data_IF_391283901322
#
_entry.id   IF_391283901322
#
_cell.length_a   1.000
_cell.length_b   1.000
_cell.length_c   1.000
_cell.angle_alpha   90.00
_cell.angle_beta   90.00
_cell.angle_gamma   90.00
#
_symmetry.space_group_name_H-M   'P 1'
#
loop_
_entity.id
_entity.type
_entity.pdbx_description
1 polymer ?
#
# COMPACT_ATOMS: atom_id res chain seq x y z
N UNK A 1 -15.93 12.90 -25.02
CA UNK A 1 -14.55 12.93 -24.38
C UNK A 1 -14.73 11.58 -23.09
N UNK A 2 -13.75 10.83 -23.11
CA UNK A 2 -13.18 9.99 -22.79
C UNK A 2 -12.84 10.79 -20.97
N UNK A 3 -13.86 10.23 -20.23
CA UNK A 3 -13.83 10.64 -18.57
C UNK A 3 -12.16 9.91 -18.27
N UNK A 4 -11.15 9.93 -17.75
CA UNK A 4 -9.60 9.36 -17.56
C UNK A 4 -9.98 9.18 -15.36
N UNK A 5 -9.62 8.38 -15.04
CA UNK A 5 -10.31 7.99 -13.57
C UNK A 5 -9.09 8.06 -13.13
N UNK A 6 -8.43 8.87 -12.05
CA UNK A 6 -7.26 8.55 -10.95
C UNK A 6 -7.10 7.37 -10.79
N UNK A 7 -6.18 6.78 -10.70
CA UNK A 7 -6.13 5.69 -9.92
C UNK A 7 -5.76 5.97 -8.46
N UNK A 8 -4.96 7.14 -8.22
CA UNK A 8 -4.75 7.48 -6.59
C UNK A 8 -6.17 7.78 -5.70
N UNK A 9 -7.00 9.01 -6.45
CA UNK A 9 -7.63 9.32 -5.54
C UNK A 9 -9.33 8.81 -5.74
N UNK A 10 -9.47 7.95 -7.14
CA UNK A 10 -10.28 7.51 -8.16
C UNK A 10 -11.76 8.86 -8.24
N UNK A 11 -10.86 10.05 -8.30
CA UNK A 11 -12.23 10.88 -8.68
C UNK A 11 -11.63 11.72 -10.44
N UNK A 12 -12.82 11.66 -10.87
CA UNK A 12 -12.11 11.86 -12.63
C UNK A 12 -11.48 13.21 -12.78
N UNK A 13 -10.19 13.36 -13.69
CA UNK A 13 -8.84 14.07 -13.78
C UNK A 13 -10.00 15.17 -15.06
N UNK A 14 -10.49 15.91 -14.59
CA UNK A 14 -10.68 17.11 -15.43
C UNK A 14 -9.73 18.32 -16.18
N UNK A 15 -8.79 18.02 -15.72
CA UNK A 15 -7.38 18.65 -16.16
C UNK A 15 -6.97 17.55 -17.83
N UNK A 16 -6.40 18.09 -18.45
CA UNK A 16 -5.38 17.60 -19.52
C UNK A 16 -4.18 16.97 -19.42
N UNK A 17 -3.86 17.32 -17.58
CA UNK A 17 -2.53 17.18 -17.58
C UNK A 17 -2.18 16.26 -16.18
N UNK A 18 -2.03 14.80 -16.30
CA UNK A 18 -2.17 13.72 -16.28
C UNK A 18 -0.75 12.99 -16.52
N UNK A 19 -0.84 12.24 -15.33
CA UNK A 19 0.71 11.34 -15.62
C UNK A 19 0.27 9.75 -15.94
N UNK A 20 0.85 8.88 -16.58
CA UNK A 20 1.07 7.41 -16.92
C UNK A 20 2.09 6.71 -16.14
N UNK A 21 1.50 5.85 -15.26
CA UNK A 21 2.95 5.07 -14.92
C UNK A 21 3.31 3.79 -15.69
N UNK A 22 4.22 3.85 -16.10
CA UNK A 22 5.41 3.12 -16.75
C UNK A 22 5.30 1.58 -16.31
N UNK A 23 4.71 1.14 -15.47
CA UNK A 23 4.47 -0.42 -14.89
C UNK A 23 3.26 -0.93 -15.31
N UNK A 24 2.01 -0.39 -14.96
CA UNK A 24 1.11 -0.26 -14.74
C UNK A 24 0.02 -0.04 -15.50
N UNK A 25 0.70 1.01 -16.47
CA UNK A 25 0.26 1.46 -17.32
C UNK A 25 -1.76 2.59 -16.73
N UNK A 26 -1.43 2.78 -15.57
CA UNK A 26 -3.02 3.55 -15.03
C UNK A 26 -2.00 5.22 -14.88
N UNK A 27 -4.05 5.79 -15.11
CA UNK A 27 -3.39 7.18 -14.62
C UNK A 27 -3.49 7.92 -13.98
N UNK A 28 -2.72 8.89 -13.44
CA UNK A 28 -2.67 9.64 -12.41
C UNK A 28 -2.62 11.00 -11.95
N UNK A 29 -3.35 11.64 -11.40
CA UNK A 29 -3.54 13.03 -11.28
C UNK A 29 -2.00 13.51 -10.58
N UNK A 30 -1.67 14.76 -10.98
CA UNK A 30 -0.23 15.78 -10.62
C UNK A 30 -0.54 15.57 -9.14
N UNK A 31 -1.51 15.91 -8.56
CA UNK A 31 -1.72 16.46 -6.98
C UNK A 31 -1.19 14.80 -6.33
N UNK A 32 -2.24 13.66 -7.10
CA UNK A 32 -1.80 12.47 -6.26
C UNK A 32 -0.91 11.83 -6.29
N UNK A 33 0.02 11.90 -7.42
CA UNK A 33 1.44 11.68 -8.00
C UNK A 33 2.68 12.38 -7.36
N UNK A 34 1.91 13.89 -6.66
CA UNK A 34 3.14 14.79 -5.99
C UNK A 34 3.83 15.17 -7.19
N UNK A 35 3.75 15.51 -7.93
CA UNK A 35 4.40 16.25 -9.36
C UNK A 35 4.22 17.29 -9.74
N UNK A 36 4.92 18.45 -9.43
CA UNK A 36 4.60 19.44 -10.16
C UNK A 36 4.33 19.72 -11.17
N UNK A 37 3.65 20.61 -11.88
CA UNK A 37 3.98 21.14 -13.27
C UNK A 37 5.05 21.08 -14.15
N UNK A 38 5.91 21.53 -13.43
CA UNK A 38 7.41 22.13 -13.93
C UNK A 38 8.10 20.88 -14.06
N UNK A 39 7.72 19.80 -13.23
CA UNK A 39 8.64 18.43 -12.97
C UNK A 39 8.01 17.55 -14.05
N UNK A 40 6.47 17.91 -14.31
CA UNK A 40 5.74 16.96 -15.41
C UNK A 40 6.38 17.00 -16.63
N UNK A 41 7.05 18.50 -16.96
CA UNK A 41 7.84 19.07 -18.54
C UNK A 41 8.87 18.24 -18.72
N UNK A 42 9.63 18.22 -17.68
CA UNK A 42 11.07 17.48 -17.46
C UNK A 42 11.03 16.26 -17.71
N UNK A 43 9.71 15.56 -16.83
CA UNK A 43 9.72 13.89 -16.99
C UNK A 43 9.13 13.66 -18.44
N UNK A 44 8.31 13.96 -19.36
CA UNK A 44 8.05 14.20 -20.56
C UNK A 44 9.43 14.41 -21.52
N UNK A 45 9.77 15.57 -20.98
CA UNK A 45 10.73 15.87 -22.28
C UNK A 45 12.15 14.69 -22.07
N UNK A 46 12.41 14.16 -21.21
CA UNK A 46 13.46 13.13 -20.76
C UNK A 46 13.42 11.56 -21.08
N UNK A 47 11.68 11.20 -21.22
CA UNK A 47 11.92 10.16 -21.55
C UNK A 47 11.69 9.26 -19.99
N UNK A 48 11.82 10.34 -19.24
CA UNK A 48 12.24 9.11 -17.86
C UNK A 48 11.14 8.43 -17.36
N UNK A 49 11.46 7.26 -16.77
CA UNK A 49 10.09 6.85 -16.51
C UNK A 49 9.54 6.91 -14.87
N UNK A 50 8.61 7.23 -15.00
CA UNK A 50 7.95 7.73 -13.85
C UNK A 50 7.05 6.43 -13.53
N UNK A 51 7.03 5.90 -12.14
CA UNK A 51 6.31 4.90 -11.85
C UNK A 51 5.47 5.12 -9.89
N UNK A 52 4.36 4.72 -10.41
CA UNK A 52 3.94 5.17 -9.35
C UNK A 52 3.82 4.44 -8.05
N UNK A 53 3.91 4.78 -6.56
CA UNK A 53 4.09 4.36 -5.67
C UNK A 53 3.38 2.62 -5.32
N UNK A 54 3.12 2.39 -5.39
CA UNK A 54 2.59 0.83 -5.60
C UNK A 54 2.86 -0.23 -6.46
N UNK A 55 3.63 0.68 -7.78
CA UNK A 55 4.77 -0.43 -8.80
C UNK A 55 6.19 0.18 -8.17
N UNK A 56 6.51 1.20 -6.94
CA UNK A 56 7.65 1.11 -6.70
C UNK A 56 8.08 0.30 -5.27
N UNK A 57 7.05 -0.16 -4.62
CA UNK A 57 6.88 -1.17 -3.36
C UNK A 57 7.17 -2.22 -3.80
N UNK A 58 6.62 -3.28 -5.12
CA UNK A 58 6.68 -4.27 -6.04
C UNK A 58 7.77 -4.48 -6.01
N UNK A 59 8.61 -3.56 -6.46
CA UNK A 59 10.00 -3.98 -7.06
C UNK A 59 10.82 -4.35 -6.15
N UNK A 60 11.26 -5.94 -5.96
CA UNK A 60 11.98 -6.22 -5.09
C UNK A 60 13.52 -5.57 -4.97
N UNK A 61 13.42 -4.92 -3.41
CA UNK A 61 14.98 -4.54 -3.64
C UNK A 61 16.78 -5.51 -4.03
N UNK A 62 16.72 -5.24 -5.23
CA UNK A 62 17.97 -6.12 -5.75
C UNK A 62 19.11 -6.08 -4.76
N UNK A 63 19.39 -5.08 -4.22
CA UNK A 63 20.90 -5.02 -3.38
C UNK A 63 20.36 -4.55 -2.00
N UNK A 64 20.65 -5.76 -1.00
CA UNK A 64 20.85 -5.72 0.16
C UNK A 64 22.25 -5.37 0.53
N UNK A 65 22.92 -4.88 0.01
CA UNK A 65 24.42 -4.91 0.05
C UNK A 65 24.70 -3.70 1.24
N UNK A 66 23.89 -2.58 1.65
CA UNK A 66 24.12 -1.63 2.84
C UNK A 66 23.45 -1.75 3.72
N UNK A 67 22.71 -2.59 4.30
CA UNK A 67 22.44 -2.74 5.17
C UNK A 67 23.59 -3.47 6.61
N UNK A 68 24.00 -2.86 7.10
CA UNK A 68 25.24 -2.55 7.81
C UNK A 68 24.38 -3.54 9.06
N UNK A 69 24.59 -4.49 9.64
CA UNK A 69 24.72 -5.68 10.78
C UNK A 69 24.10 -4.77 11.87
N UNK A 70 23.38 -4.26 12.20
CA UNK A 70 23.42 -4.01 13.92
C UNK A 70 23.43 -5.27 14.55
N UNK A 71 24.90 -5.42 15.20
CA UNK A 71 25.18 -6.60 15.79
C UNK A 71 23.91 -6.31 17.41
N UNK A 72 23.47 -7.47 17.36
CA UNK A 72 23.66 -7.65 18.47
C UNK A 72 23.00 -7.04 20.05
N UNK A 73 21.89 -5.58 20.09
CA UNK A 73 21.44 -5.03 21.09
C UNK A 73 20.13 -5.68 21.89
N UNK A 74 20.59 -6.35 22.79
CA UNK A 74 19.48 -6.42 24.14
C UNK A 74 18.59 -5.76 24.22
N UNK A 75 17.42 -7.03 23.13
CA UNK A 75 16.01 -6.73 23.87
C UNK A 75 15.84 -6.53 25.53
N UNK A 76 15.25 -5.53 25.36
CA UNK A 76 14.44 -5.10 26.73
C UNK A 76 14.31 -3.26 26.72
N UNK A 77 12.83 -3.38 26.18
CA UNK A 77 12.24 -1.85 26.69
C UNK A 77 11.02 -2.17 25.62
N UNK A 78 10.33 -2.56 26.25
CA UNK A 78 8.53 -2.41 25.65
C UNK A 78 7.76 -1.35 25.82
N UNK A 79 8.19 -0.17 24.92
CA UNK A 79 7.72 1.24 24.93
C UNK A 79 6.13 0.77 23.67
N UNK A 80 5.13 0.71 24.51
CA UNK A 80 4.05 0.81 24.02
C UNK A 80 3.54 2.19 23.36
N UNK A 81 4.71 2.69 22.05
CA UNK A 81 3.95 4.46 21.34
C UNK A 81 3.61 3.59 19.91
N UNK A 82 2.29 3.79 19.22
CA UNK A 82 2.12 3.85 18.01
C UNK A 82 2.51 4.68 16.93
N UNK A 83 3.76 4.01 16.21
CA UNK A 83 4.29 4.95 15.15
C UNK A 83 4.02 5.44 14.09
N UNK A 84 2.48 6.09 14.20
CA UNK A 84 1.79 6.80 12.80
C UNK A 84 2.74 8.52 13.02
N UNK A 85 3.25 8.29 12.17
CA UNK A 85 3.80 9.69 11.49
C UNK A 85 2.44 10.53 10.84
N UNK A 86 2.11 11.19 12.31
CA UNK A 86 0.86 12.07 11.79
C UNK A 86 1.79 13.31 10.99
N UNK A 87 1.28 13.58 10.08
CA UNK A 87 1.85 15.18 9.16
C UNK A 87 1.01 16.52 9.92
N UNK A 88 1.31 16.79 11.02
CA UNK A 88 1.47 18.13 11.60
C UNK A 88 0.49 18.49 10.57
N UNK A 89 -0.88 19.44 10.38
CA UNK A 89 -1.39 20.07 9.76
C UNK A 89 -0.84 21.43 10.56
N UNK A 90 0.17 22.78 9.78
CA UNK A 90 0.57 23.73 10.19
C UNK A 90 -0.73 24.30 10.16
N UNK A 91 -1.03 24.92 11.56
CA UNK A 91 -1.98 25.76 11.40
C UNK A 91 -1.22 27.32 11.24
N UNK A 92 -1.37 27.72 10.16
CA UNK A 92 -0.98 29.07 9.92
C UNK A 92 -2.09 30.10 10.25
N UNK A 93 -1.54 30.81 11.33
CA UNK A 93 -2.31 32.52 12.15
C UNK A 93 -2.96 32.85 11.11
N UNK A 94 -4.32 33.33 11.69
CA UNK A 94 -4.84 34.62 11.15
C UNK A 94 -4.23 35.74 11.35
N UNK A 95 -3.92 36.54 10.33
CA UNK A 95 -4.01 38.04 10.29
C UNK A 95 -5.05 38.56 9.44
N UNK A 96 -5.80 38.89 10.01
CA UNK A 96 -6.80 40.48 9.66
C UNK A 96 -5.69 41.14 9.10
N UNK A 97 -6.36 41.90 7.47
CA UNK A 97 -5.93 43.05 7.02
C UNK A 97 -7.04 43.42 6.17
N UNK A 98 -7.72 44.28 6.55
CA UNK A 98 -8.63 45.06 5.56
C UNK A 98 -8.02 45.16 4.33
N UNK A 99 -8.60 45.55 2.95
CA UNK A 99 -8.71 46.44 1.49
C UNK A 99 -9.72 45.44 0.89
N UNK A 100 -11.13 46.15 0.60
CA UNK A 100 -11.03 47.20 -0.67
C UNK A 100 -10.95 46.99 -1.96
N UNK A 101 -11.61 46.91 -2.73
CA UNK A 101 -11.81 46.96 -4.05
C UNK A 101 -13.17 46.08 -4.92
N UNK A 102 -14.65 46.81 -4.91
CA UNK A 102 -15.03 47.30 -5.82
C UNK A 102 -14.42 45.97 -7.45
N UNK A 103 -14.89 45.77 -8.40
CA UNK A 103 -16.80 46.24 -8.84
C UNK A 103 -16.86 44.92 -9.78
N UNK A 104 -18.50 45.34 -9.76
CA UNK A 104 -19.20 44.66 -10.85
C UNK A 104 -18.91 43.33 -11.80
N UNK A 105 -20.26 42.57 -11.11
CA UNK A 105 -21.05 42.34 -12.49
C UNK A 105 -22.62 42.21 -12.20
N UNK A 106 -23.30 43.26 -13.01
CA UNK A 106 -24.85 43.11 -12.94
C UNK A 106 -25.40 42.83 -14.14
N UNK A 107 -26.13 41.70 -14.04
CA UNK A 107 -27.48 40.90 -14.59
C UNK A 107 -28.22 41.49 -14.05
N UNK A 108 -29.46 42.24 -14.00
CA UNK A 108 -30.44 42.75 -14.52
C UNK A 108 -31.47 42.37 -14.31
N UNK A 109 -32.86 42.74 -13.69
CA UNK A 109 -34.12 42.02 -13.44
C UNK A 109 -35.09 42.36 -14.65
N UNK A 110 -35.76 41.32 -15.30
CA UNK A 110 -36.71 41.44 -16.44
C UNK A 110 -38.17 40.53 -15.35
N UNK A 111 -38.78 41.81 -15.02
CA UNK A 111 -39.78 41.27 -14.24
C UNK A 111 -40.68 42.68 -15.12
N UNK A 112 -41.52 42.23 -16.34
CA UNK A 112 -42.32 43.48 -16.35
C UNK A 112 -43.83 43.01 -16.64
N UNK A 113 -44.66 44.27 -16.07
CA UNK A 113 -45.93 44.73 -15.97
C UNK A 113 -46.99 43.73 -15.61
N UNK A 114 -47.69 44.00 -14.56
CA UNK A 114 -49.32 43.91 -14.38
C UNK A 114 -49.62 44.84 -14.02
N UNK A 115 -50.36 45.24 -15.45
CA UNK A 115 -51.62 46.52 -15.75
C UNK A 115 -52.36 46.50 -14.46
N UNK A 116 -52.17 48.04 -13.91
CA UNK A 116 -53.73 48.10 -12.56
C UNK A 116 -53.81 50.05 -12.98
N UNK A 117 -54.78 50.04 -14.38
CA UNK A 117 -54.89 51.43 -14.25
C UNK A 117 -56.45 51.30 -15.14
N UNK A 118 -58.05 50.98 -14.68
CA UNK A 118 -58.79 50.95 -14.89
C UNK A 118 -59.65 51.42 -14.04
N UNK A 119 -59.71 51.88 -13.23
CA UNK A 119 -60.48 53.28 -12.49
C UNK A 119 -59.90 54.36 -11.88
N UNK A 120 -60.64 55.41 -13.23
CA UNK A 120 -60.56 56.95 -12.47
C UNK A 120 -61.47 57.46 -13.91
N UNK A 121 -62.30 57.23 -14.00
CA UNK A 121 -63.54 58.27 -14.43
C UNK A 121 -65.08 58.10 -14.12
N UNK A 122 -65.26 58.65 -13.19
CA UNK A 122 -66.97 59.19 -12.78
C UNK A 122 -66.86 60.31 -11.29
N UNK A 123 -66.53 61.43 -12.04
CA UNK A 123 -67.38 62.66 -11.43
C UNK A 123 -67.93 63.60 -12.09
N UNK A 124 -69.53 63.36 -12.14
CA UNK A 124 -70.48 64.66 -11.82
C UNK A 124 -70.53 65.60 -12.75
N UNK A 125 -71.41 65.82 -14.10
CA UNK A 125 -72.09 67.03 -14.23
C UNK A 125 -73.27 66.55 -14.26
N UNK A 126 -74.49 66.76 -13.48
CA UNK A 126 -76.28 67.05 -13.35
C UNK A 126 -76.04 68.28 -12.36
N UNK A 127 -76.63 69.48 -13.26
CA UNK A 127 -77.01 69.90 -12.66
C UNK A 127 -78.87 70.11 -13.16
N UNK A 128 -79.51 70.38 -11.77
CA UNK A 128 -80.43 70.61 -12.06
C UNK A 128 -81.65 69.74 -11.07
N UNK A 129 -82.52 70.77 -10.34
CA UNK A 129 -84.25 70.26 -9.81
C UNK A 129 -84.25 69.10 -8.55
N UNK A 130 -85.45 69.85 -7.79
CA UNK A 130 -85.85 70.78 -6.62
C UNK A 130 -85.83 69.80 -5.72
N UNK A 131 -85.70 70.61 -4.79
CA UNK A 131 -86.00 70.42 -3.37
C UNK A 131 -87.14 69.91 -2.71
N UNK A 132 -87.10 68.56 -1.99
CA UNK A 132 -88.32 67.83 -1.31
C UNK A 132 -87.31 67.34 -0.57
N UNK A 133 -87.63 67.74 0.65
CA UNK A 133 -87.85 67.53 2.09
C UNK A 133 -87.50 65.90 2.57
N UNK A 134 -86.66 65.46 2.63
CA UNK A 134 -86.22 63.95 3.33
C UNK A 134 -85.40 64.14 4.20
N UNK A 135 -86.65 63.79 5.66
CA UNK A 135 -85.94 63.57 7.14
C UNK A 135 -84.72 63.14 7.10
N UNK A 136 -84.36 63.53 8.21
CA UNK A 136 -82.79 63.28 8.55
C UNK A 136 -82.26 62.11 8.66
N UNK A 137 -82.18 61.30 7.10
CA UNK A 137 -81.04 60.10 7.61
C UNK A 137 -79.83 60.69 8.16
N UNK A 138 -78.92 59.72 9.33
CA UNK A 138 -78.04 60.39 9.74
C UNK A 138 -76.87 60.53 8.89
N UNK A 139 -76.42 61.54 8.50
CA UNK A 139 -75.05 62.04 7.69
C UNK A 139 -73.89 61.17 8.30
N UNK A 140 -73.40 59.77 7.55
CA UNK A 140 -71.86 59.41 8.00
C UNK A 140 -70.86 60.32 7.59
N UNK A 141 -70.45 60.55 8.46
CA UNK A 141 -69.45 61.46 8.36
C UNK A 141 -68.15 60.98 8.48
N UNK A 142 -67.26 62.05 7.78
CA UNK A 142 -66.26 61.37 6.69
C UNK A 142 -65.09 59.98 7.63
N UNK A 143 -64.75 60.38 9.17
CA UNK A 143 -64.12 59.88 9.66
C UNK A 143 -64.96 58.62 10.20
N UNK A 144 -65.98 58.30 10.16
CA UNK A 144 -66.99 56.90 10.13
C UNK A 144 -66.63 56.41 9.03
N UNK A 145 -66.23 56.62 8.11
CA UNK A 145 -66.01 55.90 6.43
C UNK A 145 -64.49 55.87 6.68
N UNK A 146 -63.38 56.55 7.22
CA UNK A 146 -62.23 56.27 7.46
C UNK A 146 -61.91 55.25 8.45
N UNK A 147 -62.67 55.27 9.51
CA UNK A 147 -62.53 54.63 10.63
C UNK A 147 -63.60 52.72 10.32
N UNK A 148 -63.90 52.52 9.43
CA UNK A 148 -64.52 51.29 8.82
C UNK A 148 -63.54 51.14 6.97
N UNK A 149 -62.79 51.89 6.92
CA UNK A 149 -61.95 51.29 5.90
C UNK A 149 -60.57 50.84 6.51
N UNK A 150 -59.88 51.46 7.80
CA UNK A 150 -59.17 51.08 8.48
C UNK A 150 -59.44 49.67 8.80
N UNK A 151 -60.52 49.25 10.13
CA UNK A 151 -60.95 48.11 10.08
C UNK A 151 -60.79 47.18 9.40
N UNK A 152 -61.51 47.15 7.83
CA UNK A 152 -61.31 46.45 6.72
C UNK A 152 -59.92 46.45 6.31
N UNK A 153 -59.01 47.16 6.66
CA UNK A 153 -57.45 46.71 5.78
C UNK A 153 -57.19 46.07 6.95
N UNK A 154 -57.53 46.11 8.03
CA UNK A 154 -56.75 45.61 9.21
C UNK A 154 -56.89 44.03 8.96
N UNK A 155 -58.48 43.78 8.87
CA UNK A 155 -59.06 42.42 8.69
C UNK A 155 -58.09 41.95 7.48
N UNK A 156 -58.22 42.69 6.63
CA UNK A 156 -57.23 41.75 5.26
C UNK A 156 -56.05 41.59 5.30
N UNK A 157 -55.08 42.47 6.19
CA UNK A 157 -54.03 42.33 6.54
C UNK A 157 -53.88 41.03 7.45
N UNK A 158 -54.53 41.05 8.51
CA UNK A 158 -54.45 39.95 9.48
C UNK A 158 -54.99 38.57 8.52
N UNK A 159 -56.08 38.69 7.96
CA UNK A 159 -56.05 37.31 7.17
C UNK A 159 -54.96 37.06 6.18
N UNK A 160 -54.16 37.78 5.67
CA UNK A 160 -53.30 37.91 4.34
C UNK A 160 -52.14 36.91 5.47
N UNK A 161 -51.46 37.83 6.30
CA UNK A 161 -50.87 37.24 7.20
C UNK A 161 -50.29 36.22 7.56
N UNK A 162 -52.15 35.69 8.63
CA UNK A 162 -52.41 34.59 8.44
C UNK A 162 -52.35 33.55 7.56
N UNK A 163 -52.45 33.65 6.38
CA UNK A 163 -52.82 32.69 5.01
C UNK A 163 -51.30 32.73 5.16
N UNK A 164 -50.44 33.34 4.65
CA UNK A 164 -48.69 33.29 4.59
C UNK A 164 -47.85 32.60 5.69
N UNK A 165 -48.71 32.69 6.80
CA UNK A 165 -47.70 32.33 7.96
C UNK A 165 -48.00 30.36 8.05
N UNK A 166 -49.63 30.30 7.59
CA UNK A 166 -49.75 28.82 8.02
C UNK A 166 -49.18 28.55 6.61
N UNK A 167 -48.79 28.92 5.41
CA UNK A 167 -48.79 28.22 3.55
C UNK A 167 -46.51 27.90 4.20
N UNK A 168 -46.18 29.12 4.67
CA UNK A 168 -44.76 28.89 4.93
C UNK A 168 -44.32 27.74 5.97
N UNK A 169 -45.21 27.56 7.12
CA UNK A 169 -45.18 26.94 8.25
C UNK A 169 -45.49 25.59 7.48
N UNK A 170 -46.17 25.05 6.84
CA UNK A 170 -46.58 24.04 5.87
C UNK A 170 -45.25 23.57 5.30
N UNK A 171 -44.91 24.56 4.56
CA UNK A 171 -43.85 24.13 3.28
C UNK A 171 -42.25 23.76 4.23
N UNK A 172 -41.53 24.76 5.15
CA UNK A 172 -40.79 24.07 6.07
C UNK A 172 -41.02 22.90 6.71
N UNK A 173 -41.72 22.29 7.09
CA UNK A 173 -42.45 21.28 7.97
C UNK A 173 -42.41 20.40 7.00
N UNK A 174 -43.02 20.33 6.03
CA UNK A 174 -42.68 19.24 4.90
C UNK A 174 -41.22 19.20 4.11
N UNK A 175 -40.65 20.19 4.20
CA UNK A 175 -39.16 19.97 3.23
C UNK A 175 -38.39 19.79 4.37
N UNK A 176 -38.64 20.05 5.67
CA UNK A 176 -37.76 19.29 7.10
C UNK A 176 -38.16 17.75 6.68
N UNK A 177 -39.46 17.08 7.08
CA UNK A 177 -40.11 16.09 7.05
C UNK A 177 -39.15 15.16 5.74
N UNK A 178 -39.26 15.54 4.60
CA UNK A 178 -38.25 15.28 3.12
C UNK A 178 -36.57 15.11 3.70
N UNK A 179 -36.33 16.14 3.85
CA UNK A 179 -34.92 16.15 4.73
C UNK A 179 -33.95 14.84 5.30
N UNK A 180 -35.33 14.47 6.50
CA UNK A 180 -35.11 13.72 7.57
C UNK A 180 -35.84 12.31 7.17
N UNK A 181 -36.60 12.35 6.49
CA UNK A 181 -36.60 10.99 5.30
C UNK A 181 -35.29 10.56 4.63
N UNK A 182 -35.06 11.43 3.79
CA UNK A 182 -33.37 11.32 2.92
C UNK A 182 -32.51 10.69 3.64
N UNK A 183 -32.20 11.49 4.72
CA UNK A 183 -30.85 11.25 5.91
C UNK A 183 -31.50 9.82 6.33
N UNK A 184 -32.27 9.65 6.88
CA UNK A 184 -32.76 7.91 7.81
C UNK A 184 -32.10 6.86 6.46
N UNK A 185 -33.05 7.21 5.26
CA UNK A 185 -32.66 6.27 4.11
C UNK A 185 -30.97 5.97 3.80
N UNK A 186 -30.45 7.28 3.77
CA UNK A 186 -28.80 7.31 3.85
C UNK A 186 -28.50 6.24 4.56
N UNK A 187 -28.28 6.93 6.31
CA UNK A 187 -27.86 6.09 7.33
C UNK A 187 -28.43 4.58 7.14
N UNK A 188 -29.53 4.41 6.60
CA UNK A 188 -29.75 2.48 6.75
C UNK A 188 -29.13 2.09 5.91
N UNK A 189 -28.94 2.70 4.33
CA UNK A 189 -28.44 2.35 3.26
C UNK A 189 -26.62 1.69 3.98
N UNK A 190 -26.00 2.91 4.44
CA UNK A 190 -24.81 3.09 5.12
C UNK A 190 -24.77 1.89 6.32
N UNK A 191 -25.60 1.68 6.49
CA UNK A 191 -25.35 1.27 8.13
C UNK A 191 -25.62 -0.75 7.77
N UNK A 192 -26.66 -1.20 6.90
CA UNK A 192 -26.54 -2.21 5.95
C UNK A 192 -25.33 -2.82 5.09
N UNK A 193 -24.46 -1.49 4.62
CA UNK A 193 -23.44 -2.05 4.07
C UNK A 193 -21.87 -2.25 4.95
N UNK A 194 -22.34 -1.46 6.27
CA UNK A 194 -21.09 -1.83 6.83
C UNK A 194 -21.57 -3.09 7.64
N UNK A 195 -23.09 -3.27 7.86
CA UNK A 195 -23.51 -5.02 8.48
C UNK A 195 -22.79 -5.75 7.53
N UNK A 196 -22.55 -5.33 5.99
CA UNK A 196 -22.18 -6.44 5.03
C UNK A 196 -20.94 -7.33 5.16
N UNK A 197 -20.36 -5.83 5.55
CA UNK A 197 -18.85 -5.70 5.34
C UNK A 197 -18.19 -6.66 6.59
N UNK A 198 -18.76 -6.18 8.03
CA UNK A 198 -18.31 -6.83 9.03
C UNK A 198 -19.13 -8.32 9.07
N UNK A 199 -20.07 -8.95 8.69
CA UNK A 199 -20.30 -10.16 8.72
C UNK A 199 -19.03 -10.92 7.65
N UNK A 200 -18.21 -10.30 6.55
CA UNK A 200 -17.58 -10.66 5.46
C UNK A 200 -16.07 -10.62 6.33
N UNK A 201 -15.85 -10.22 7.05
CA UNK A 201 -14.85 -9.70 8.31
C UNK A 201 -14.43 -11.12 9.32
N UNK A 202 -16.27 -10.78 9.74
CA UNK A 202 -15.72 -12.48 10.62
C UNK A 202 -15.94 -13.75 10.13
N UNK A 203 -16.10 -13.98 8.92
CA UNK A 203 -15.93 -15.25 8.09
C UNK A 203 -14.94 -15.31 7.97
N UNK A 204 -14.32 -14.33 7.19
CA UNK A 204 -12.71 -14.63 7.12
C UNK A 204 -11.84 -14.69 8.37
N UNK A 205 -12.21 -13.87 9.62
CA UNK A 205 -11.81 -14.35 10.91
C UNK A 205 -11.99 -15.78 11.33
N UNK A 206 -12.97 -16.54 11.33
CA UNK A 206 -13.21 -17.30 11.54
C UNK A 206 -12.43 -18.47 10.84
N UNK A 207 -12.20 -18.69 9.20
CA UNK A 207 -11.34 -19.17 8.56
C UNK A 207 -10.00 -19.18 8.63
N UNK A 208 -9.26 -18.26 9.07
CA UNK A 208 -8.18 -18.14 9.17
C UNK A 208 -7.68 -18.47 10.38
N UNK A 209 -8.93 -18.62 11.60
CA UNK A 209 -8.50 -19.12 13.07
C UNK A 209 -8.88 -20.45 12.76
N UNK A 210 -9.26 -21.42 11.78
CA UNK A 210 -9.57 -22.60 11.78
C UNK A 210 -8.05 -22.93 11.02
N UNK A 211 -7.41 -22.09 10.10
CA UNK A 211 -6.37 -22.13 9.56
C UNK A 211 -5.17 -22.36 10.16
N UNK A 212 -4.89 -21.12 11.27
CA UNK A 212 -3.97 -21.58 12.64
C UNK A 212 -3.88 -22.53 12.78
N UNK A 213 -5.41 -23.14 14.01
CA UNK A 213 -5.69 -24.43 14.60
C UNK A 213 -4.91 -25.51 13.58
N UNK A 214 -5.65 -25.76 12.38
CA UNK A 214 -4.72 -26.46 11.75
C UNK A 214 -2.88 -26.72 11.58
N UNK A 215 -2.63 -25.88 11.34
CA UNK A 215 -1.04 -25.43 11.16
C UNK A 215 -0.04 -25.29 12.84
N UNK A 216 -0.93 -25.33 13.54
CA UNK A 216 -0.24 -25.60 15.14
C UNK A 216 -0.61 -27.24 15.44
N UNK A 217 -1.79 -27.85 14.77
CA UNK A 217 -1.71 -29.52 14.78
C UNK A 217 -1.10 -30.18 14.02
N UNK A 218 -0.05 -29.85 13.13
CA UNK A 218 1.00 -30.23 11.92
C UNK A 218 2.08 -30.25 12.78
N UNK A 219 2.14 -28.52 13.24
CA UNK A 219 3.36 -28.28 13.78
C UNK A 219 3.77 -29.58 14.72
N UNK A 220 3.06 -29.12 15.94
CA UNK A 220 2.98 -31.04 17.02
C UNK A 220 3.17 -31.83 16.74
N UNK A 221 2.72 -32.35 15.44
CA UNK A 221 3.17 -33.65 14.85
C UNK A 221 4.63 -33.57 14.45
N UNK A 222 5.08 -32.83 13.32
CA UNK A 222 6.13 -32.40 12.97
C UNK A 222 7.35 -32.36 13.69
N UNK A 223 7.31 -31.74 15.03
CA UNK A 223 7.80 -31.55 16.18
C UNK A 223 8.10 -32.93 16.84
N UNK A 224 7.08 -33.96 16.79
CA UNK A 224 7.11 -35.59 17.69
C UNK A 224 8.42 -36.05 16.62
N UNK A 225 7.63 -36.18 15.28
CA UNK A 225 8.90 -36.58 13.95
C UNK A 225 10.17 -36.34 14.40
N UNK A 226 10.82 -35.24 14.47
CA UNK A 226 12.21 -34.51 14.94
C UNK A 226 12.85 -35.23 15.65
N UNK A 227 11.57 -35.19 17.19
CA UNK A 227 12.45 -36.23 17.97
C UNK A 227 12.31 -37.13 18.46
N UNK A 228 11.66 -38.16 17.57
CA UNK A 228 12.01 -39.29 17.13
C UNK A 228 13.09 -39.97 16.21
N UNK A 229 13.37 -38.80 15.17
CA UNK A 229 14.21 -39.36 14.88
C UNK A 229 15.48 -38.90 15.61
N UNK A 230 15.62 -37.98 16.23
CA UNK A 230 17.34 -37.44 17.00
C UNK A 230 16.97 -38.63 18.21
N UNK A 231 16.19 -39.26 18.42
CA UNK A 231 16.27 -40.42 19.63
C UNK A 231 17.46 -41.39 19.21
N UNK A 232 16.27 -41.79 18.01
CA UNK A 232 16.89 -42.87 16.78
C UNK A 232 18.71 -42.68 16.67
N UNK A 233 18.73 -41.94 16.32
CA UNK A 233 20.64 -40.81 16.24
C UNK A 233 21.33 -41.22 17.15
N UNK A 234 20.94 -41.01 18.24
CA UNK A 234 21.56 -41.07 19.39
C UNK A 234 21.67 -42.61 19.50
N UNK A 235 20.72 -43.65 19.62
CA UNK A 235 21.28 -44.66 19.52
C UNK A 235 22.23 -45.58 18.69
N UNK A 236 22.20 -45.28 17.21
CA UNK A 236 22.53 -45.70 16.63
C UNK A 236 24.49 -45.27 16.74
N UNK A 237 24.60 -43.78 17.57
CA UNK A 237 26.13 -43.61 17.49
C UNK A 237 26.65 -43.65 18.87
N UNK A 238 26.08 -44.43 19.91
CA UNK A 238 26.49 -45.41 21.12
C UNK A 238 26.87 -46.78 20.91
N UNK A 239 27.06 -46.97 19.70
CA UNK A 239 28.17 -48.19 19.59
C UNK A 239 29.28 -47.85 19.81
N UNK A 240 29.88 -48.32 20.71
CA UNK A 240 31.68 -48.05 21.06
C UNK A 240 32.31 -48.19 19.64
N UNK A 241 32.59 -47.25 18.88
CA UNK A 241 33.68 -47.80 17.60
C UNK A 241 34.87 -48.46 18.02
N UNK A 242 34.75 -49.44 18.37
CA UNK A 242 36.41 -50.13 18.15
C UNK A 242 36.27 -51.04 16.66
N UNK A 243 36.36 -50.18 15.87
CA UNK A 243 37.02 -50.85 14.75
C UNK A 243 38.13 -49.65 13.70
N UNK A 244 39.10 -50.06 14.11
CA UNK A 244 40.04 -49.28 13.30
C UNK A 244 40.18 -49.62 12.00
N UNK A 245 39.10 -49.88 11.41
CA UNK A 245 39.31 -50.20 9.84
C UNK A 245 39.00 -48.96 8.95
N UNK A 246 39.49 -47.85 9.10
CA UNK A 246 39.19 -47.19 8.01
C UNK A 246 39.66 -47.74 6.49
N UNK A 247 38.40 -48.24 5.93
CA UNK A 247 38.73 -48.60 4.51
C UNK A 247 39.07 -48.04 3.70
N UNK A 248 39.33 -46.68 3.69
CA UNK A 248 39.35 -45.31 2.52
C UNK A 248 40.21 -45.98 1.66
N UNK A 249 40.37 -45.79 0.29
CA UNK A 249 40.35 -46.37 -0.84
C UNK A 249 41.22 -44.55 -1.52
N UNK A 250 40.90 -43.45 -0.30
CA UNK A 250 40.94 -42.11 -0.81
C UNK A 250 42.14 -41.44 0.43
N UNK A 251 42.88 -40.89 -0.71
CA UNK A 251 44.36 -39.99 0.35
C UNK A 251 44.08 -38.40 -0.34
N UNK A 252 44.29 -37.91 0.36
CA UNK A 252 44.23 -36.13 0.29
C UNK A 252 46.18 -35.66 0.30
N UNK A 253 46.32 -35.41 -1.15
CA UNK A 253 47.31 -35.28 -1.53
C UNK A 253 47.77 -33.21 -1.56
N UNK A 254 48.32 -32.48 -0.25
CA UNK A 254 48.49 -31.04 0.10
C UNK A 254 49.44 -30.82 -0.52
N UNK A 255 49.84 -29.51 -1.14
CA UNK A 255 51.15 -28.84 -1.41
C UNK A 255 51.53 -28.65 -2.52
N UNK A 256 50.97 -29.36 -3.52
CA UNK A 256 50.93 -29.65 -4.98
C UNK A 256 50.60 -28.36 -5.85
N UNK A 257 51.64 -27.38 -6.19
CA UNK A 257 51.78 -26.33 -6.91
C UNK A 257 50.51 -26.70 -8.69
N UNK A 258 49.37 -25.79 -8.27
CA UNK A 258 48.66 -25.90 -9.51
C UNK A 258 48.89 -24.92 -10.73
N UNK A 259 49.08 -25.60 -12.28
CA UNK A 259 49.37 -24.76 -13.17
C UNK A 259 48.20 -24.00 -13.91
N UNK A 260 48.28 -22.96 -13.97
CA UNK A 260 47.47 -22.63 -15.15
C UNK A 260 47.16 -23.67 -16.64
N UNK A 261 46.00 -23.96 -16.79
CA UNK A 261 45.32 -24.96 -17.79
C UNK A 261 46.01 -25.97 -17.62
N UNK A 262 46.18 -26.81 -16.31
CA UNK A 262 46.95 -28.19 -16.07
C UNK A 262 45.47 -29.26 -16.40
N UNK A 263 46.38 -30.53 -17.69
CA UNK A 263 45.21 -31.02 -17.80
C UNK A 263 45.12 -32.41 -16.65
N UNK A 264 44.29 -33.33 -16.65
CA UNK A 264 44.14 -34.38 -15.81
C UNK A 264 45.50 -35.48 -15.78
N UNK A 265 45.83 -35.15 -17.50
CA UNK A 265 46.92 -36.22 -17.66
C UNK A 265 48.25 -35.76 -17.09
N UNK A 266 48.87 -34.42 -17.20
CA UNK A 266 49.47 -33.61 -16.83
C UNK A 266 49.63 -33.93 -15.28
N UNK A 267 48.36 -33.79 -14.23
CA UNK A 267 48.36 -33.92 -12.86
C UNK A 267 48.95 -35.25 -12.54
N UNK A 268 48.50 -36.45 -13.54
CA UNK A 268 48.08 -37.65 -13.32
C UNK A 268 50.07 -38.42 -13.14
N UNK A 269 50.94 -37.65 -14.17
CA UNK A 269 52.09 -37.72 -14.52
C UNK A 269 52.80 -37.17 -13.59
N UNK A 270 52.50 -35.75 -13.23
CA UNK A 270 53.18 -35.39 -12.13
C UNK A 270 53.12 -35.78 -10.31
N UNK A 271 52.15 -36.79 -10.44
CA UNK A 271 51.75 -37.53 -9.34
C UNK A 271 52.35 -38.97 -9.33
N UNK A 272 52.86 -39.54 -10.19
CA UNK A 272 53.11 -40.91 -10.82
C UNK A 272 54.81 -40.17 -10.05
N UNK A 273 55.45 -39.47 -10.87
CA UNK A 273 56.87 -38.64 -10.35
C UNK A 273 56.77 -38.31 -9.35
N UNK A 274 56.38 -37.94 -8.64
CA UNK A 274 56.55 -37.22 -6.88
C UNK A 274 56.18 -38.84 -6.40
N UNK A 275 55.78 -39.39 -6.56
CA UNK A 275 55.91 -40.76 -5.54
C UNK A 275 56.89 -41.78 -5.93
N UNK A 276 57.14 -41.94 -7.35
CA UNK A 276 58.36 -42.99 -7.76
C UNK A 276 59.54 -41.86 -7.29
N UNK A 277 59.94 -40.42 -7.04
CA UNK A 277 60.83 -40.08 -6.88
C UNK A 277 61.15 -39.94 -5.47
N UNK A 278 60.26 -39.73 -4.89
CA UNK A 278 60.19 -39.44 -3.25
C UNK A 278 59.51 -40.83 -2.99
N UNK A 279 58.71 -41.46 -2.67
CA UNK A 279 58.70 -43.11 -2.10
C UNK A 279 59.22 -44.47 -3.33
N UNK A 280 59.65 -44.24 -3.80
CA UNK A 280 59.85 -45.38 -4.92
C UNK A 280 58.70 -46.56 -5.50
N UNK A 281 57.80 -46.07 -5.24
CA UNK A 281 56.64 -46.47 -5.45
C UNK A 281 55.67 -46.20 -7.39
N UNK A 282 56.02 -46.81 -7.68
CA UNK A 282 55.05 -46.96 -9.69
C UNK A 282 53.46 -47.18 -8.75
N UNK A 283 52.83 -45.71 -9.45
CA UNK A 283 51.29 -45.90 -9.09
C UNK A 283 50.56 -45.85 -10.48
N UNK A 284 51.41 -46.22 -11.36
CA UNK A 284 51.02 -46.25 -13.31
C UNK A 284 50.24 -47.64 -13.01
N UNK A 285 48.21 -47.17 -13.32
CA UNK A 285 47.41 -48.17 -12.80
C UNK A 285 46.92 -48.32 -12.11
N UNK A 286 47.26 -47.88 -10.29
CA UNK A 286 46.74 -47.96 -9.44
C UNK A 286 45.73 -46.62 -8.86
N UNK A 287 45.55 -45.53 -9.64
CA UNK A 287 44.87 -44.50 -9.53
C UNK A 287 43.50 -44.77 -10.38
N UNK A 288 42.13 -44.87 -9.84
CA UNK A 288 41.32 -45.04 -10.19
C UNK A 288 40.70 -43.30 -10.65
N UNK A 289 40.63 -42.44 -10.00
CA UNK A 289 40.17 -41.11 -9.91
C UNK A 289 40.82 -40.32 -9.27
N UNK A 290 40.73 -39.22 -9.66
CA UNK A 290 42.04 -37.76 -9.45
C UNK A 290 41.07 -36.31 -9.59
N UNK A 291 41.40 -35.76 -8.23
CA UNK A 291 40.38 -34.66 -8.07
C UNK A 291 40.90 -34.02 -7.80
N UNK A 292 41.06 -32.21 -7.87
CA UNK A 292 41.50 -31.15 -6.91
C UNK A 292 40.02 -30.85 -6.22
N UNK A 293 40.44 -30.60 -5.10
CA UNK A 293 39.13 -29.72 -3.89
C UNK A 293 39.20 -28.33 -3.93
N UNK A 294 37.91 -27.76 -3.96
CA UNK A 294 37.85 -26.44 -3.88
C UNK A 294 38.00 -25.48 -4.80
N UNK A 295 37.92 -24.07 -4.62
CA UNK A 295 38.09 -23.19 -5.35
C UNK A 295 39.34 -22.83 -6.01
N UNK A 296 39.84 -22.62 -7.43
CA UNK A 296 41.13 -22.35 -8.15
C UNK A 296 41.89 -21.28 -6.61
N UNK A 297 43.06 -22.16 -7.18
CA UNK A 297 43.91 -21.44 -6.23
C UNK A 297 45.25 -22.28 -6.23
N UNK A 298 46.41 -21.74 -5.89
CA UNK A 298 47.75 -22.41 -6.12
C UNK A 298 48.25 -23.40 -5.81
N UNK A 299 47.69 -23.88 -4.34
CA UNK A 299 47.93 -25.57 -4.14
C UNK A 299 46.32 -25.65 -3.60
N UNK A 300 45.88 -26.35 -4.04
CA UNK A 300 44.67 -26.71 -4.16
C UNK A 300 44.74 -28.53 -3.71
N UNK A 301 44.27 -29.07 -2.28
CA UNK A 301 44.35 -30.35 -2.09
C UNK A 301 43.76 -31.31 -3.27
N UNK A 302 44.47 -32.22 -3.46
CA UNK A 302 43.84 -33.39 -4.37
C UNK A 302 43.36 -34.50 -3.80
N UNK A 303 42.12 -35.10 -4.05
CA UNK A 303 41.91 -36.27 -3.78
C UNK A 303 42.52 -37.57 -4.59
N UNK A 304 43.20 -38.07 -4.60
CA UNK A 304 43.52 -39.59 -5.19
C UNK A 304 42.82 -41.10 -4.86
N UNK A 305 41.98 -41.28 -5.59
CA UNK A 305 41.41 -42.79 -5.13
C UNK A 305 42.14 -43.90 -5.82
N UNK A 306 42.86 -44.50 -5.02
CA UNK A 306 43.03 -45.90 -5.44
C UNK A 306 42.73 -47.12 -5.21
N UNK A 307 42.96 -47.81 -6.22
CA UNK A 307 42.48 -48.77 -6.91
C UNK A 307 42.54 -50.22 -5.57
N UNK A 308 43.72 -50.19 -5.05
CA UNK A 308 43.62 -50.69 -3.86
C UNK A 308 44.15 -50.24 -2.30
N UNK A 309 43.23 -50.74 -1.40
CA UNK A 309 43.36 -50.23 -0.13
C UNK A 309 44.53 -50.64 0.81
N UNK A 310 45.39 -51.79 -0.20
CA UNK A 310 46.83 -51.46 0.51
C UNK A 310 47.69 -50.79 -0.02
N UNK A 311 47.35 -50.23 -0.77
CA UNK A 311 48.23 -49.24 -1.32
C UNK A 311 47.61 -48.18 -0.79
N UNK A 312 46.82 -47.61 -0.65
CA UNK A 312 46.45 -46.49 0.25
C UNK A 312 47.23 -46.41 1.80
N UNK A 313 47.07 -47.75 2.37
CA UNK A 313 47.61 -47.64 3.68
C UNK A 313 49.34 -48.02 3.87
N UNK A 314 50.03 -48.46 2.40
CA UNK A 314 50.71 -48.23 2.28
C UNK A 314 51.45 -46.98 2.23
N UNK A 315 51.10 -46.08 1.29
CA UNK A 315 51.30 -44.79 1.07
C UNK A 315 51.14 -43.73 2.78
N UNK A 316 50.12 -44.10 3.37
CA UNK A 316 49.60 -43.47 4.58
C UNK A 316 51.12 -43.79 5.69
N UNK A 317 51.57 -45.19 6.09
CA UNK A 317 52.50 -45.61 6.71
C UNK A 317 53.87 -44.85 6.39
N UNK A 318 54.24 -45.06 5.36
CA UNK A 318 55.33 -44.67 4.51
C UNK A 318 55.43 -43.11 4.38
N UNK A 319 54.04 -42.05 4.52
CA UNK A 319 54.34 -41.04 4.34
C UNK A 319 55.33 -39.94 4.77
N UNK A 320 56.32 -40.13 5.46
CA UNK A 320 57.44 -39.63 6.32
C UNK A 320 58.53 -39.66 4.85
N UNK A 321 58.68 -40.39 4.24
CA UNK A 321 59.22 -40.40 3.00
C UNK A 321 58.77 -39.34 1.85
N UNK A 322 57.95 -38.45 2.09
CA UNK A 322 57.50 -37.33 1.25
C UNK A 322 58.10 -36.09 2.16
N UNK A 323 58.92 -36.19 2.86
CA UNK A 323 59.32 -35.42 4.22
C UNK A 323 60.50 -34.46 3.34
N UNK A 324 60.21 -33.46 2.48
CA UNK A 324 61.15 -32.79 1.65
C UNK A 324 61.06 -32.14 0.17
N UNK A 325 59.97 -32.83 -0.37
CA UNK A 325 59.52 -32.87 -1.53
C UNK A 325 58.46 -31.88 -1.71
N UNK A 326 57.74 -31.43 -0.39
CA UNK A 326 57.39 -30.25 -0.41
C UNK A 326 56.02 -30.57 -0.59
N UNK A 327 55.48 -32.20 -0.48
CA UNK A 327 54.14 -32.35 -0.74
C UNK A 327 53.57 -33.22 0.44
N UNK A 328 52.44 -33.42 1.20
CA UNK A 328 52.24 -33.65 1.87
C UNK A 328 50.60 -34.85 2.23
N UNK A 329 50.43 -35.75 2.80
CA UNK A 329 49.47 -36.89 2.39
C UNK A 329 48.12 -37.07 3.60
N UNK A 330 47.55 -37.02 3.54
CA UNK A 330 46.38 -37.60 5.23
C UNK A 330 45.25 -38.20 4.22
N UNK A 331 44.45 -38.94 5.73
CA UNK A 331 43.34 -39.63 5.13
C UNK A 331 42.20 -38.88 4.38
#
# INVERSE_FOLDING_TARGET
>A
MEHLICEGCHQNIFNKEYIICKNCNQNYDLECANISRKRLSNIVDLEKAWHCPSCIVKKPRRNNENILACSNATLNAISQDPNVTLRKPLLANQRSSTELEHNDDSSVYELSTFDRSAFGDTITTLAGLPELERELAPSITIEQIEQLLDKKLEKIQNKLVSLIKTEIKSFIQEEIKNNIATMNTEITNKLDSVTTVQCKQSTDIQNLTEKINNLERERARLSKDIEYLQNNHHQCNNKPSHNNNNNAKKLVLYGLEEFNWETEDELYDRILYIFYDSMNICLEGHIDDLTRLGKRGPRRPIVIELVSKQMTRYILQNKHLLRGSGVMVDE
#
